data_IF_533430066585
#
_entry.id   IF_533430066585
#
_cell.length_a   1.000
_cell.length_b   1.000
_cell.length_c   1.000
_cell.angle_alpha   90.00
_cell.angle_beta   90.00
_cell.angle_gamma   90.00
#
_symmetry.space_group_name_H-M   'P 1'
#
loop_
_entity.id
_entity.type
_entity.pdbx_description
1 polymer ?
#
# COMPACT_ATOMS: atom_id res chain seq x y z
N UNK A 1 -13.13 -16.76 -13.36
CA UNK A 1 -12.57 -15.41 -13.96
C UNK A 1 -12.34 -15.08 -12.01
N UNK A 2 -11.12 -14.37 -12.08
CA UNK A 2 -11.21 -13.99 -10.64
C UNK A 2 -10.77 -12.03 -10.49
N UNK A 3 -11.39 -11.85 -9.78
CA UNK A 3 -11.11 -10.35 -9.50
C UNK A 3 -10.38 -10.33 -8.16
N UNK A 4 -10.00 -9.02 -7.92
CA UNK A 4 -9.72 -8.80 -6.69
C UNK A 4 -10.61 -7.85 -6.06
N UNK A 5 -10.89 -8.44 -5.08
CA UNK A 5 -12.22 -7.52 -4.20
C UNK A 5 -11.32 -6.14 -3.06
N UNK A 6 -10.65 -7.02 -2.22
CA UNK A 6 -9.89 -5.94 -1.42
C UNK A 6 -8.82 -6.61 -0.78
N UNK A 7 -7.52 -5.67 0.24
CA UNK A 7 -6.29 -6.21 0.63
C UNK A 7 -6.71 -6.34 1.88
N UNK A 8 -6.23 -6.61 3.15
CA UNK A 8 -6.52 -6.76 4.51
C UNK A 8 -5.13 -6.49 5.16
N UNK A 9 -4.98 -5.49 5.64
CA UNK A 9 -3.68 -5.11 6.62
C UNK A 9 -3.91 -5.14 8.22
N UNK A 10 -3.18 -5.58 8.57
CA UNK A 10 -3.20 -5.07 10.20
C UNK A 10 -2.10 -4.22 10.76
N UNK A 11 -2.72 -2.86 11.11
CA UNK A 11 -1.40 -1.84 12.00
C UNK A 11 -1.82 -1.82 13.34
N UNK A 12 -0.58 -1.58 14.17
CA UNK A 12 -0.71 -0.67 15.62
C UNK A 12 -1.40 -0.15 16.21
N UNK A 13 -1.63 1.04 15.16
CA UNK A 13 -2.37 1.83 15.61
C UNK A 13 -3.06 3.03 15.22
N UNK A 14 -4.09 3.57 15.32
CA UNK A 14 -4.71 4.78 14.40
C UNK A 14 -4.12 5.74 13.92
N UNK A 15 -3.10 6.05 14.24
CA UNK A 15 -2.04 7.17 13.43
C UNK A 15 -1.33 6.28 12.06
N UNK A 16 -1.25 4.99 12.09
CA UNK A 16 -1.07 4.69 11.17
C UNK A 16 -1.64 4.77 10.10
N UNK A 17 -2.54 4.79 9.94
CA UNK A 17 -3.71 5.39 8.78
C UNK A 17 -2.84 6.57 7.98
N UNK A 18 -2.47 7.30 8.90
CA UNK A 18 -1.99 8.53 8.28
C UNK A 18 -1.04 8.49 6.69
N UNK A 19 -0.87 6.97 6.78
CA UNK A 19 0.88 6.61 5.75
C UNK A 19 -0.05 6.60 4.41
N UNK A 20 -1.37 5.84 4.66
CA UNK A 20 -2.50 5.40 3.47
C UNK A 20 -3.05 6.74 3.01
N UNK A 21 -3.81 7.70 3.99
CA UNK A 21 -4.29 8.73 3.51
C UNK A 21 -3.19 9.38 2.98
N UNK A 22 -1.85 9.10 2.93
CA UNK A 22 -0.69 10.45 2.01
C UNK A 22 -0.84 9.78 0.83
N UNK A 23 -0.91 8.61 0.53
CA UNK A 23 -0.99 7.83 -0.84
C UNK A 23 -2.47 8.22 -1.37
N UNK A 24 -3.29 8.53 -1.04
CA UNK A 24 -4.35 9.02 -1.41
C UNK A 24 -6.11 8.38 -1.16
N UNK A 25 -5.29 7.50 -0.10
CA UNK A 25 -7.06 6.56 0.45
C UNK A 25 -7.78 7.18 1.64
N UNK A 26 -8.83 7.39 1.87
CA UNK A 26 -9.93 7.73 2.65
C UNK A 26 -10.60 6.95 3.15
N UNK A 27 -11.08 7.20 4.26
CA UNK A 27 -12.03 6.47 5.03
C UNK A 27 -12.81 6.27 4.15
N UNK A 28 -13.83 5.22 4.39
CA UNK A 28 -15.36 5.14 3.89
C UNK A 28 -15.92 4.74 4.81
N UNK A 29 -15.37 3.36 5.77
CA UNK A 29 -16.61 2.79 6.76
C UNK A 29 -15.71 2.43 7.83
N UNK A 30 -16.09 2.49 9.23
CA UNK A 30 -15.39 2.20 10.14
C UNK A 30 -16.42 0.97 11.14
N UNK A 31 -15.73 0.18 11.37
CA UNK A 31 -16.56 -0.88 12.46
C UNK A 31 -15.94 -1.02 13.62
N UNK A 32 -16.21 -0.35 15.24
CA UNK A 32 -15.86 -1.03 16.02
C UNK A 32 -15.89 -2.15 17.12
N UNK A 33 -15.39 -2.90 17.03
CA UNK A 33 -15.15 -4.35 17.63
C UNK A 33 -14.70 -4.06 19.57
N UNK A 34 -14.75 -4.81 19.99
CA UNK A 34 -15.17 -4.72 21.70
C UNK A 34 -13.29 -5.34 21.84
N UNK A 35 -12.58 -5.98 20.36
CA UNK A 35 -11.39 -6.47 20.61
C UNK A 35 -10.21 -5.70 19.65
N UNK A 36 -10.71 -4.86 18.43
CA UNK A 36 -10.06 -4.52 17.40
C UNK A 36 -11.07 -3.30 17.10
N UNK A 37 -10.58 -2.08 15.73
CA UNK A 37 -11.35 -1.57 15.21
C UNK A 37 -10.88 -1.26 13.44
N UNK A 38 -11.86 -1.80 12.66
CA UNK A 38 -11.67 -2.13 11.17
C UNK A 38 -11.88 -0.94 10.51
N UNK A 39 -11.11 -0.63 9.73
CA UNK A 39 -11.57 0.56 8.98
C UNK A 39 -11.24 0.56 7.43
N UNK A 40 -12.52 0.79 6.53
CA UNK A 40 -12.13 0.16 5.47
C UNK A 40 -11.70 1.90 4.61
N UNK A 41 -10.71 1.73 3.72
CA UNK A 41 -9.89 3.10 3.02
C UNK A 41 -10.14 2.53 1.13
N UNK A 42 -10.55 3.77 0.95
CA UNK A 42 -10.51 3.72 -0.55
C UNK A 42 -9.83 5.02 -1.51
N UNK A 43 -9.02 4.38 -2.16
CA UNK A 43 -8.91 5.19 -3.22
C UNK A 43 -8.66 4.84 -4.84
N UNK A 44 -9.63 5.62 -6.07
CA UNK A 44 -9.61 5.05 -7.59
C UNK A 44 -9.99 3.57 -7.14
N UNK A 45 -11.24 3.04 -6.35
CA UNK A 45 -11.50 1.78 -6.81
C UNK A 45 -10.70 0.50 -6.12
N UNK A 46 -9.74 0.91 -5.62
CA UNK A 46 -8.66 0.20 -4.37
C UNK A 46 -9.36 0.40 -3.06
N UNK A 47 -9.59 -1.01 -2.61
CA UNK A 47 -9.86 -1.46 -1.49
C UNK A 47 -8.86 -1.56 -0.40
N UNK A 48 -8.73 -1.07 0.78
CA UNK A 48 -8.04 -2.07 1.70
C UNK A 48 -8.64 -2.28 3.13
N UNK A 49 -8.88 -2.98 3.87
CA UNK A 49 -9.25 -3.31 5.18
C UNK A 49 -8.43 -3.58 5.89
N UNK A 50 -8.09 -2.67 7.11
CA UNK A 50 -7.41 -1.84 8.02
C UNK A 50 -7.86 -2.51 9.40
N UNK A 51 -7.17 -3.38 9.83
CA UNK A 51 -7.56 -3.57 11.25
C UNK A 51 -6.42 -3.30 12.39
N UNK A 52 -6.65 -2.62 13.16
CA UNK A 52 -6.31 -1.63 14.29
C UNK A 52 -6.35 -2.56 15.59
N UNK A 53 -4.92 -2.91 15.46
CA UNK A 53 -4.88 -3.56 16.92
C UNK A 53 -3.16 -3.72 17.56
N UNK A 54 -2.96 -3.34 18.49
CA UNK A 54 -1.71 -3.50 19.07
C UNK A 54 -1.31 -4.65 19.41
N UNK A 55 -1.82 -5.43 19.86
CA UNK A 55 -1.20 -7.02 20.00
C UNK A 55 -1.49 -7.58 19.28
N UNK A 56 -1.00 -7.44 18.49
CA UNK A 56 -0.42 -8.09 17.12
C UNK A 56 0.99 -8.40 17.33
N UNK A 57 1.76 -9.49 16.80
CA UNK A 57 3.19 -9.86 16.78
C UNK A 57 3.49 -8.77 15.82
N UNK A 58 5.03 -8.45 15.63
CA UNK A 58 5.27 -7.70 14.67
C UNK A 58 5.61 -8.75 13.47
N UNK A 59 5.65 -7.85 12.29
CA UNK A 59 5.58 -8.28 10.92
C UNK A 59 7.04 -9.04 10.92
N UNK A 60 7.25 -9.99 9.97
CA UNK A 60 8.21 -10.96 9.76
C UNK A 60 9.07 -10.14 8.85
N UNK A 61 10.18 -9.46 8.95
CA UNK A 61 11.06 -8.76 7.80
C UNK A 61 12.22 -9.40 7.28
N UNK A 62 13.27 -10.20 8.03
CA UNK A 62 14.37 -10.33 7.34
C UNK A 62 14.82 -11.32 8.09
N UNK A 63 14.97 -12.33 7.34
CA UNK A 63 14.09 -12.74 6.28
C UNK A 63 12.78 -12.54 6.14
N UNK A 64 12.47 -12.34 4.67
CA UNK A 64 10.74 -12.14 4.71
C UNK A 64 10.05 -13.25 4.67
N UNK A 65 8.60 -13.38 5.57
CA UNK A 65 8.08 -14.81 5.73
C UNK A 65 7.18 -15.19 4.65
N UNK A 66 7.08 -16.63 4.66
CA UNK A 66 6.29 -16.79 3.26
C UNK A 66 4.87 -16.65 3.07
N UNK A 67 4.07 -16.27 2.28
CA UNK A 67 2.98 -15.77 1.70
C UNK A 67 3.51 -14.03 1.06
N UNK A 68 2.28 -13.04 1.63
CA UNK A 68 2.66 -11.76 0.69
C UNK A 68 3.56 -10.68 1.02
N UNK A 69 4.71 -10.43 -0.04
CA UNK A 69 5.86 -10.11 0.30
C UNK A 69 5.39 -8.31 0.74
N UNK A 70 4.67 -7.79 -0.61
CA UNK A 70 4.81 -6.46 -0.58
C UNK A 70 3.22 -6.52 -1.53
N UNK A 71 2.84 -5.35 -1.38
CA UNK A 71 1.62 -4.42 -2.33
C UNK A 71 2.46 -3.61 -3.17
N UNK A 72 1.73 -3.51 -4.26
CA UNK A 72 2.05 -2.81 -5.30
C UNK A 72 1.18 -1.75 -5.35
N UNK A 73 0.91 -0.53 -5.61
CA UNK A 73 0.05 0.86 -5.66
C UNK A 73 0.72 1.50 -7.17
N UNK A 74 -0.45 1.91 -8.12
CA UNK A 74 -0.31 2.84 -9.07
C UNK A 74 -0.43 4.25 -8.63
N UNK A 75 0.80 5.01 -9.09
CA UNK A 75 0.74 6.27 -8.59
C UNK A 75 0.86 7.33 -9.91
N UNK A 76 0.60 8.34 -9.89
CA UNK A 76 0.68 8.99 -11.08
C UNK A 76 1.80 9.79 -11.03
N UNK A 77 2.62 10.19 -10.18
CA UNK A 77 3.93 11.05 -9.97
C UNK A 77 4.78 10.84 -9.11
N UNK A 78 5.61 9.91 -8.62
CA UNK A 78 6.31 9.89 -7.96
C UNK A 78 7.24 10.59 -6.89
N UNK A 79 7.10 11.91 -8.26
CA UNK A 79 8.00 13.25 -7.53
C UNK A 79 7.15 13.95 -6.20
N UNK A 80 5.69 13.30 -6.56
CA UNK A 80 4.76 13.83 -5.65
C UNK A 80 4.28 13.44 -4.59
N UNK A 81 4.45 11.97 -4.21
CA UNK A 81 4.67 10.88 -2.99
C UNK A 81 4.93 12.07 -1.55
N UNK A 82 4.07 11.67 -0.48
CA UNK A 82 4.20 12.62 0.81
C UNK A 82 4.37 11.27 1.49
N UNK A 83 5.26 10.08 1.20
CA UNK A 83 5.58 9.55 2.07
C UNK A 83 7.24 9.35 1.92
N UNK A 84 7.77 9.09 2.97
CA UNK A 84 9.26 8.66 2.86
C UNK A 84 9.79 7.71 1.99
N UNK A 85 10.58 7.77 0.61
CA UNK A 85 10.67 6.26 -0.42
C UNK A 85 12.25 6.36 -0.34
N UNK A 86 12.40 5.02 -0.70
CA UNK A 86 14.12 4.64 -1.56
C UNK A 86 13.93 5.83 -2.60
N UNK A 87 14.89 5.09 -3.18
CA UNK A 87 15.65 5.49 -4.46
C UNK A 87 14.75 5.54 -5.58
N UNK A 88 14.50 6.18 -6.44
CA UNK A 88 13.70 5.60 -7.51
C UNK A 88 14.48 5.43 -8.66
N UNK A 89 13.86 3.71 -9.19
CA UNK A 89 14.61 2.87 -10.09
C UNK A 89 13.51 2.31 -11.35
N UNK A 90 14.12 1.98 -12.11
CA UNK A 90 13.53 1.97 -12.84
C UNK A 90 13.21 0.08 -12.87
N UNK A 91 12.05 -0.37 -13.61
CA UNK A 91 11.78 -1.67 -13.29
C UNK A 91 12.33 -2.58 -14.34
N UNK A 92 11.44 -3.83 -14.53
CA UNK A 92 12.05 -4.41 -16.14
C UNK A 92 11.28 -4.53 -17.10
N UNK A 93 10.62 -3.57 -17.01
CA UNK A 93 9.37 -2.81 -18.18
C UNK A 93 9.78 -1.24 -18.45
N UNK A 94 10.83 -0.98 -18.05
CA UNK A 94 11.18 0.69 -18.11
C UNK A 94 9.84 1.30 -17.67
N UNK A 95 9.38 0.85 -16.65
CA UNK A 95 8.49 2.18 -15.78
C UNK A 95 9.32 2.42 -14.20
N UNK A 96 9.30 3.40 -14.11
CA UNK A 96 9.81 4.40 -12.63
C UNK A 96 8.98 3.71 -11.52
N UNK A 97 9.49 3.27 -10.50
CA UNK A 97 9.01 2.53 -9.41
C UNK A 97 9.89 3.12 -8.00
N UNK A 98 9.61 2.68 -6.48
CA UNK A 98 10.22 2.73 -5.55
C UNK A 98 9.69 2.55 -4.50
N UNK A 99 10.37 1.87 -3.19
CA UNK A 99 9.64 0.78 -1.99
C UNK A 99 9.83 2.08 -1.07
N UNK A 100 8.49 1.95 -0.27
CA UNK A 100 8.41 2.74 1.26
C UNK A 100 8.04 1.38 1.90
N UNK A 101 7.85 2.22 3.17
CA UNK A 101 7.21 0.82 4.30
C UNK A 101 5.94 1.93 5.02
N UNK A 102 5.10 1.04 5.22
CA UNK A 102 4.29 1.93 6.19
C UNK A 102 4.41 1.64 7.71
N UNK A 103 4.17 2.50 8.74
CA UNK A 103 4.68 2.32 10.20
C UNK A 103 5.43 0.93 10.51
N UNK A 104 4.49 -0.17 10.08
CA UNK A 104 4.79 -1.48 10.91
C UNK A 104 5.68 -1.79 10.32
N UNK A 105 5.79 -1.56 9.23
CA UNK A 105 7.29 -2.00 8.69
C UNK A 105 6.49 -2.71 7.16
N UNK A 106 5.42 -2.65 6.70
CA UNK A 106 4.90 -3.24 5.65
C UNK A 106 5.28 -2.80 4.39
N UNK A 107 6.00 -3.37 3.57
CA UNK A 107 6.72 -3.13 2.39
C UNK A 107 5.38 -2.62 1.45
N UNK A 108 5.88 -1.57 0.66
CA UNK A 108 4.66 -0.90 -0.22
C UNK A 108 5.83 -0.42 -1.44
N UNK A 109 5.24 -1.34 -3.04
CA UNK A 109 6.02 -0.44 -3.93
C UNK A 109 4.79 0.45 -4.20
N UNK A 110 5.50 1.56 -4.75
CA UNK A 110 4.77 2.90 -5.57
C UNK A 110 5.44 2.76 -7.25
N UNK A 111 4.85 2.42 -8.26
CA UNK A 111 5.13 1.83 -9.60
C UNK A 111 4.39 3.70 -9.74
N UNK A 112 4.88 4.10 -11.01
CA UNK A 112 4.69 5.65 -11.32
C UNK A 112 3.62 4.34 -12.98
N UNK A 113 2.33 5.19 -12.46
CA UNK A 113 1.33 5.21 -14.20
C UNK A 113 1.94 5.11 -15.62
N UNK A 114 1.90 4.33 -16.09
CA UNK A 114 2.58 4.15 -17.07
C UNK A 114 1.55 5.83 -18.70
N UNK A 115 2.34 6.18 -18.76
CA UNK A 115 1.71 7.18 -19.91
C UNK A 115 1.33 6.38 -21.01
N UNK A 116 0.53 6.93 -22.08
CA UNK A 116 0.24 6.60 -23.30
C UNK A 116 1.17 5.69 -24.08
N UNK A 117 2.63 6.59 -24.09
CA UNK A 117 3.95 6.30 -25.19
C UNK A 117 4.26 5.38 -24.04
N UNK A 118 4.61 5.23 -23.20
CA UNK A 118 5.16 4.19 -22.16
C UNK A 118 4.11 2.78 -22.25
N UNK A 119 3.03 2.72 -22.45
CA UNK A 119 2.00 1.71 -22.98
C UNK A 119 2.21 1.09 -23.89
N UNK A 120 2.16 1.92 -25.00
CA UNK A 120 2.80 1.37 -26.87
C UNK A 120 4.63 0.77 -26.57
N UNK A 121 5.33 1.29 -26.26
CA UNK A 121 7.14 1.07 -25.62
C UNK A 121 6.76 -0.58 -24.87
N UNK A 122 6.13 -0.51 -24.21
CA UNK A 122 5.70 -2.00 -23.52
C UNK A 122 5.45 -2.83 -24.02
N UNK A 123 4.58 -2.73 -24.75
CA UNK A 123 3.87 -3.67 -25.88
C UNK A 123 4.30 -4.83 -26.43
#
# INVERSE_FOLDING_TARGET
MVGLDHIALIVSKEENLSFYEKLGFREVKRIERSYDTVVFMEDNGVIIEVFIDPNHPARVSNPEALGLRHIAFVVEDLSKVDVECEEIRTDWFGRRFTFTKDPDGQPIELKEKNTPEDGEKNR
#
